data_IF_886903697997
#
_entry.id   IF_886903697997
#
_cell.length_a   1.000
_cell.length_b   1.000
_cell.length_c   1.000
_cell.angle_alpha   90.00
_cell.angle_beta   90.00
_cell.angle_gamma   90.00
#
_symmetry.space_group_name_H-M   'P 1'
#
loop_
_entity.id
_entity.type
_entity.pdbx_description
1 polymer ?
#
# COMPACT_ATOMS: atom_id res chain seq x y z
N UNK A 1 30.92 -27.53 10.00
CA UNK A 1 29.63 -27.04 9.45
C UNK A 1 28.57 -27.61 9.77
N UNK A 2 26.99 -26.26 10.59
CA UNK A 2 26.16 -26.74 10.98
C UNK A 2 24.96 -27.64 10.26
N UNK A 3 24.53 -28.78 10.60
CA UNK A 3 23.52 -29.00 9.68
C UNK A 3 22.71 -28.49 9.75
N UNK A 4 21.67 -28.39 8.24
CA UNK A 4 20.24 -28.39 8.35
C UNK A 4 19.34 -28.27 9.02
N UNK A 5 19.57 -29.15 9.62
CA UNK A 5 18.49 -29.56 10.66
C UNK A 5 18.23 -28.57 12.56
N UNK A 6 19.96 -28.08 12.78
CA UNK A 6 20.23 -26.75 13.39
C UNK A 6 20.44 -25.67 13.24
N UNK A 7 20.11 -25.50 11.65
CA UNK A 7 19.91 -23.81 11.10
C UNK A 7 18.35 -24.05 11.25
N UNK A 8 18.05 -25.22 11.08
CA UNK A 8 16.21 -24.74 10.96
C UNK A 8 15.76 -24.45 12.41
N UNK A 9 16.20 -25.02 13.85
CA UNK A 9 16.07 -25.11 15.08
C UNK A 9 16.48 -23.64 15.53
N UNK A 10 17.56 -23.55 15.51
CA UNK A 10 17.95 -21.68 15.60
C UNK A 10 17.07 -20.67 15.12
N UNK A 11 16.80 -21.23 13.62
CA UNK A 11 15.46 -20.27 13.26
C UNK A 11 14.36 -20.38 13.85
N UNK A 12 13.61 -21.63 13.98
CA UNK A 12 12.34 -21.01 15.06
C UNK A 12 12.99 -20.98 16.54
N UNK A 13 13.66 -20.95 17.06
CA UNK A 13 14.07 -20.19 18.46
C UNK A 13 14.16 -18.72 18.38
N UNK A 14 14.82 -18.42 17.10
CA UNK A 14 14.82 -17.02 17.12
C UNK A 14 13.49 -16.16 16.90
N UNK A 15 12.58 -17.06 15.74
CA UNK A 15 11.09 -16.77 15.50
C UNK A 15 10.32 -16.87 16.31
N UNK A 16 10.53 -17.85 17.90
CA UNK A 16 9.74 -17.75 18.95
C UNK A 16 9.73 -16.51 20.13
N UNK A 17 11.37 -16.18 20.01
CA UNK A 17 11.72 -14.90 20.69
C UNK A 17 11.40 -14.02 20.08
N UNK A 18 11.20 -13.23 18.91
CA UNK A 18 10.63 -12.04 17.94
C UNK A 18 9.05 -12.36 18.30
N UNK A 19 8.65 -13.76 18.30
CA UNK A 19 6.78 -13.79 19.04
C UNK A 19 6.40 -12.86 20.08
N UNK A 20 7.60 -13.60 20.90
CA UNK A 20 7.37 -13.20 22.23
C UNK A 20 7.39 -11.52 22.87
N UNK A 21 8.33 -11.11 22.26
CA UNK A 21 8.61 -9.71 22.62
C UNK A 21 7.60 -8.74 22.08
N UNK A 22 6.87 -9.36 20.29
CA UNK A 22 6.11 -8.98 19.58
C UNK A 22 4.42 -8.72 20.68
N UNK A 23 4.86 -9.61 21.45
CA UNK A 23 3.21 -10.29 21.93
C UNK A 23 2.98 -9.37 23.20
N UNK A 24 4.09 -9.22 24.17
CA UNK A 24 4.50 -8.32 25.00
C UNK A 24 3.85 -6.98 24.89
N UNK A 25 4.59 -6.19 23.65
CA UNK A 25 4.72 -5.14 22.92
C UNK A 25 3.00 -4.71 22.99
N UNK A 26 2.47 -5.40 22.01
CA UNK A 26 0.70 -5.57 21.84
C UNK A 26 0.16 -5.57 23.21
N UNK A 27 0.19 -6.29 24.16
CA UNK A 27 -0.59 -6.21 25.48
C UNK A 27 -0.02 -5.35 26.43
N UNK A 28 0.73 -4.73 26.16
CA UNK A 28 1.36 -3.10 26.82
C UNK A 28 0.97 -2.14 26.08
N UNK A 29 0.15 -2.43 24.84
CA UNK A 29 -0.31 -1.24 24.08
C UNK A 29 -1.88 -1.21 24.56
N UNK A 30 -2.13 -2.26 24.65
CA UNK A 30 -3.71 -2.72 25.02
C UNK A 30 -3.85 -2.22 25.85
N UNK A 31 -3.27 -2.66 27.20
CA UNK A 31 -3.72 -2.17 28.62
C UNK A 31 -3.25 -1.21 28.68
N UNK A 32 -2.65 0.38 27.98
CA UNK A 32 -2.67 1.49 27.92
C UNK A 32 -4.02 2.37 27.28
N UNK A 33 -4.75 1.27 26.61
CA UNK A 33 -5.58 1.44 25.66
C UNK A 33 -7.20 0.94 26.23
N UNK A 34 -7.92 1.21 27.21
CA UNK A 34 -8.72 0.38 27.94
C UNK A 34 -10.26 0.40 26.44
N UNK A 35 -10.44 1.65 26.06
CA UNK A 35 -11.79 1.30 24.85
C UNK A 35 -11.27 0.34 23.79
N UNK A 36 -10.13 0.20 23.87
CA UNK A 36 -9.04 -0.27 22.06
C UNK A 36 -9.66 -2.04 22.63
N UNK A 37 -8.97 -1.82 24.07
CA UNK A 37 -9.48 -3.47 24.49
C UNK A 37 -10.65 -3.75 24.52
N UNK A 38 -11.53 -3.32 25.05
CA UNK A 38 -13.00 -3.88 25.33
C UNK A 38 -13.01 -4.21 23.75
N UNK A 39 -13.12 -3.28 22.73
CA UNK A 39 -13.44 -3.67 21.26
C UNK A 39 -12.62 -4.48 20.54
N UNK A 40 -11.22 -4.86 20.96
CA UNK A 40 -10.86 -6.02 20.43
C UNK A 40 -11.66 -7.23 21.49
N UNK A 41 -11.90 -7.60 22.64
CA UNK A 41 -12.44 -8.61 23.85
C UNK A 41 -13.72 -8.79 22.78
N UNK A 42 -14.92 -7.48 22.77
CA UNK A 42 -16.01 -8.35 22.05
C UNK A 42 -16.03 -8.65 20.72
N UNK A 43 -14.93 -8.38 19.55
CA UNK A 43 -14.79 -9.09 18.60
C UNK A 43 -14.67 -9.89 18.84
N UNK A 44 -13.81 -10.56 19.73
CA UNK A 44 -13.22 -12.14 19.59
C UNK A 44 -12.09 -12.20 19.29
N UNK A 45 -11.18 -11.09 19.22
CA UNK A 45 -9.84 -11.53 18.87
C UNK A 45 -9.12 -11.08 19.93
N UNK A 46 -8.92 -10.96 21.32
CA UNK A 46 -8.31 -11.07 22.13
C UNK A 46 -9.31 -11.62 23.47
N UNK A 47 -8.34 -12.71 23.98
CA UNK A 47 -9.43 -13.08 25.51
C UNK A 47 -8.68 -12.56 26.42
N UNK A 48 -9.54 -12.12 27.82
CA UNK A 48 -9.13 -11.08 28.28
C UNK A 48 -8.07 -12.09 29.32
N UNK A 49 -8.23 -13.25 29.49
CA UNK A 49 -7.54 -14.18 29.76
C UNK A 49 -5.26 -14.00 29.11
N UNK A 50 -5.56 -13.89 28.26
CA UNK A 50 -4.04 -13.69 27.34
C UNK A 50 -3.50 -12.42 27.52
N UNK A 51 -4.44 -11.10 27.96
CA UNK A 51 -3.68 -10.11 28.62
C UNK A 51 -2.92 -10.01 29.89
N UNK A 52 -3.04 -10.92 30.99
CA UNK A 52 -2.70 -11.11 31.94
C UNK A 52 -1.37 -12.23 31.88
N UNK A 53 -1.45 -12.65 30.79
CA UNK A 53 -0.01 -13.72 30.42
C UNK A 53 0.07 -13.91 28.79
N UNK A 54 0.27 -12.91 28.41
CA UNK A 54 0.77 -13.01 26.75
C UNK A 54 1.63 -14.18 26.20
N UNK A 55 2.29 -14.95 27.26
CA UNK A 55 3.26 -15.97 26.81
C UNK A 55 2.65 -17.37 26.32
N UNK A 56 1.56 -17.22 26.93
CA UNK A 56 0.44 -18.45 26.90
C UNK A 56 0.31 -18.00 24.92
N UNK A 57 -0.56 -19.51 24.48
CA UNK A 57 -0.64 -19.69 23.18
C UNK A 57 -1.88 -18.95 22.50
N UNK A 58 -1.73 -17.55 21.48
CA UNK A 58 -2.72 -16.73 21.17
C UNK A 58 -3.44 -17.20 20.17
N UNK A 59 -4.51 -17.67 20.36
CA UNK A 59 -5.68 -17.18 19.46
C UNK A 59 -6.52 -18.77 19.56
N UNK A 60 -7.65 -17.64 19.02
CA UNK A 60 -8.98 -18.46 17.60
C UNK A 60 -8.52 -17.94 16.33
N UNK A 61 -8.51 -19.68 15.36
CA UNK A 61 -8.16 -19.83 14.35
C UNK A 61 -7.58 -18.56 13.31
N UNK A 62 -7.76 -17.30 13.19
CA UNK A 62 -7.98 -15.99 12.79
C UNK A 62 -6.19 -15.83 13.01
N UNK A 63 -5.20 -15.60 12.32
CA UNK A 63 -3.67 -15.03 12.78
C UNK A 63 -4.20 -13.30 13.05
N UNK A 64 -3.22 -12.75 13.26
CA UNK A 64 -2.90 -11.67 13.97
C UNK A 64 -3.49 -10.58 12.71
N UNK A 65 -3.07 -10.56 11.66
CA UNK A 65 -3.35 -10.10 10.35
C UNK A 65 -4.53 -9.97 10.11
N UNK A 66 -5.69 -11.12 9.70
CA UNK A 66 -6.76 -11.71 8.98
C UNK A 66 -7.90 -10.33 10.54
N UNK A 67 -7.48 -10.47 11.64
CA UNK A 67 -7.81 -9.60 12.77
C UNK A 67 -7.70 -8.35 12.21
N UNK A 68 -6.74 -7.92 12.20
CA UNK A 68 -5.97 -6.55 11.62
C UNK A 68 -6.47 -6.07 10.37
N UNK A 69 -7.05 -6.83 9.24
CA UNK A 69 -7.24 -6.53 7.90
C UNK A 69 -9.19 -7.01 8.70
N UNK A 70 -9.77 -7.63 9.30
CA UNK A 70 -11.33 -7.26 9.28
C UNK A 70 -11.77 -6.19 10.20
N UNK A 71 -10.64 -5.39 10.99
CA UNK A 71 -10.30 -4.41 11.46
C UNK A 71 -10.61 -3.45 10.80
N UNK A 72 -9.59 -2.99 10.03
CA UNK A 72 -9.54 -2.36 9.14
C UNK A 72 -10.87 -1.94 7.79
N UNK A 73 -11.49 -3.40 7.48
CA UNK A 73 -12.52 -3.27 6.71
C UNK A 73 -13.65 -2.59 7.47
N UNK A 74 -14.08 -2.91 8.69
CA UNK A 74 -15.14 -2.18 9.52
C UNK A 74 -14.65 -0.82 10.13
N UNK A 75 -13.51 -0.83 10.16
CA UNK A 75 -12.83 0.48 10.87
C UNK A 75 -13.24 1.40 9.88
N UNK A 76 -12.91 1.34 8.50
CA UNK A 76 -12.96 2.21 7.12
C UNK A 76 -14.64 2.50 6.93
N UNK A 77 -15.66 1.58 7.33
CA UNK A 77 -16.73 1.94 7.60
C UNK A 77 -17.54 3.32 8.95
N UNK A 78 -16.84 3.65 9.77
CA UNK A 78 -16.68 4.73 11.21
C UNK A 78 -15.61 5.68 10.87
N UNK A 79 -14.18 5.13 10.63
CA UNK A 79 -13.03 6.35 10.88
C UNK A 79 -12.26 6.48 9.81
N UNK A 80 -12.19 6.59 8.60
CA UNK A 80 -11.56 7.10 7.40
C UNK A 80 -9.94 7.42 7.62
N UNK A 81 -9.93 8.16 8.70
CA UNK A 81 -8.82 9.21 8.89
C UNK A 81 -7.28 8.37 9.70
N UNK A 82 -7.59 6.84 10.04
CA UNK A 82 -6.52 6.13 10.72
C UNK A 82 -5.43 5.41 10.02
N UNK A 83 -6.11 5.42 8.35
CA UNK A 83 -4.96 4.72 7.21
C UNK A 83 -3.90 5.55 7.33
N UNK A 84 -4.03 6.51 6.74
CA UNK A 84 -2.81 7.75 6.64
C UNK A 84 -1.87 7.65 7.55
N UNK A 85 -2.58 7.57 8.91
CA UNK A 85 -0.85 7.44 9.89
C UNK A 85 0.06 6.52 9.64
N UNK A 86 -0.34 5.31 9.01
CA UNK A 86 0.55 3.99 9.15
C UNK A 86 1.53 4.06 8.23
N UNK A 87 1.34 5.25 7.33
CA UNK A 87 2.09 5.12 5.67
C UNK A 87 1.94 3.96 4.72
N UNK A 88 2.49 4.12 3.96
CA UNK A 88 1.94 3.13 2.50
C UNK A 88 2.64 1.60 3.17
N UNK A 89 3.75 2.04 3.77
CA UNK A 89 4.58 0.62 3.86
C UNK A 89 4.07 0.13 5.02
N UNK A 90 2.94 0.20 5.74
CA UNK A 90 2.95 -0.39 7.24
C UNK A 90 1.13 -0.84 6.48
N UNK A 91 0.71 -0.04 5.61
CA UNK A 91 -0.49 -1.18 4.48
C UNK A 91 0.34 -1.84 4.14
N UNK A 92 1.32 -1.78 3.34
CA UNK A 92 1.85 -3.32 2.25
C UNK A 92 1.99 -4.36 3.31
N UNK A 93 3.22 -4.43 4.96
CA UNK A 93 2.91 -4.93 5.31
C UNK A 93 2.10 -5.80 6.29
N UNK A 94 0.89 -5.11 6.15
CA UNK A 94 -0.16 -5.88 6.72
C UNK A 94 -0.60 -6.60 5.75
N UNK A 95 -1.20 -6.55 4.42
CA UNK A 95 -1.32 -7.29 3.52
C UNK A 95 -0.32 -8.29 3.09
N UNK A 96 1.02 -8.44 3.75
CA UNK A 96 1.96 -9.99 3.36
C UNK A 96 1.32 -10.69 4.28
N UNK A 97 0.34 -10.75 4.59
CA UNK A 97 0.23 -11.97 5.47
C UNK A 97 -1.08 -12.67 5.82
N UNK A 98 -1.63 -12.74 4.62
CA UNK A 98 -3.02 -14.16 4.02
C UNK A 98 -2.77 -14.93 3.37
N UNK A 99 -2.23 -16.19 4.78
CA UNK A 99 -2.12 -17.13 3.98
C UNK A 99 -2.73 -18.07 4.14
N UNK A 100 -3.70 -18.55 3.27
CA UNK A 100 -4.72 -19.71 3.11
C UNK A 100 -5.80 -19.72 1.82
N UNK A 101 -4.91 -19.66 0.71
CA UNK A 101 -5.08 -20.77 -0.64
C UNK A 101 -3.95 -21.03 -1.34
N UNK A 102 -3.94 -22.58 -1.32
CA UNK A 102 -3.10 -23.61 -2.24
C UNK A 102 -3.59 -23.14 -3.94
N UNK A 103 -3.45 -21.90 -4.11
CA UNK A 103 -3.31 -21.56 -5.50
C UNK A 103 -2.31 -20.92 -5.72
N UNK A 104 -1.44 -21.56 -6.15
CA UNK A 104 -0.18 -20.90 -7.25
C UNK A 104 -0.70 -19.97 -7.53
N UNK A 105 0.24 -18.48 -6.90
CA UNK A 105 -0.39 -16.85 -7.78
C UNK A 105 0.45 -17.39 -9.33
N UNK A 106 -0.41 -16.60 -9.72
CA UNK A 106 0.02 -16.21 -11.46
C UNK A 106 1.51 -15.67 -11.49
N UNK A 107 2.63 -15.50 -12.09
CA UNK A 107 3.42 -14.57 -12.25
C UNK A 107 3.33 -13.81 -13.77
N UNK A 108 3.21 -12.70 -13.23
CA UNK A 108 3.15 -11.40 -14.49
C UNK A 108 4.07 -10.35 -14.61
N UNK A 109 3.91 -9.81 -15.39
CA UNK A 109 4.93 -8.85 -16.01
C UNK A 109 3.78 -7.57 -15.96
N UNK A 110 4.12 -6.55 -14.94
CA UNK A 110 2.62 -5.51 -15.10
C UNK A 110 3.33 -4.04 -14.40
N UNK A 111 2.79 -2.82 -15.24
CA UNK A 111 3.17 -1.86 -14.54
C UNK A 111 2.49 -1.14 -13.38
N UNK A 112 2.91 -1.12 -11.85
CA UNK A 112 2.23 -0.78 -10.54
C UNK A 112 2.70 0.49 -10.47
N UNK A 113 1.55 1.36 -10.25
CA UNK A 113 1.20 2.98 -9.70
C UNK A 113 0.64 2.79 -8.96
N UNK A 114 1.35 3.46 -7.72
CA UNK A 114 0.43 4.28 -6.41
C UNK A 114 -0.36 5.94 -6.83
N UNK A 115 -1.41 6.23 -6.48
CA UNK A 115 -1.89 7.26 -6.74
C UNK A 115 -2.00 8.04 -5.07
N UNK A 116 -1.72 9.56 -4.96
CA UNK A 116 -2.03 9.71 -3.07
C UNK A 116 -2.42 11.00 -3.29
N UNK A 117 -3.44 11.39 -2.52
CA UNK A 117 -3.81 12.97 -2.20
C UNK A 117 -2.91 13.96 -1.51
N UNK A 118 -2.40 14.63 -2.05
CA UNK A 118 -1.39 15.30 -1.01
C UNK A 118 -2.29 16.41 -0.40
N UNK A 119 -1.98 16.46 0.97
CA UNK A 119 -2.33 17.42 1.73
C UNK A 119 -3.57 16.83 2.57
N UNK A 120 -3.90 15.79 2.07
CA UNK A 120 -5.66 14.88 2.86
C UNK A 120 -5.25 14.82 4.24
N UNK A 121 -4.26 14.24 4.68
CA UNK A 121 -4.46 14.35 6.24
C UNK A 121 -4.46 15.83 6.90
N UNK A 122 -3.97 16.82 6.63
CA UNK A 122 -3.96 18.34 7.13
C UNK A 122 -5.46 18.64 6.72
N UNK A 123 -6.33 18.60 5.49
CA UNK A 123 -7.63 18.93 5.13
C UNK A 123 -8.40 17.74 5.88
N UNK A 124 -8.68 16.94 6.42
CA UNK A 124 -9.28 16.14 6.59
C UNK A 124 -9.52 16.21 8.80
N UNK A 125 -8.21 17.49 9.25
CA UNK A 125 -7.97 17.44 10.54
C UNK A 125 -8.66 19.00 10.70
N UNK A 126 -8.54 19.74 9.25
CA UNK A 126 -9.12 21.02 9.08
C UNK A 126 -10.82 21.15 9.11
N UNK A 127 -11.33 20.30 8.24
CA UNK A 127 -12.58 20.00 7.62
C UNK A 127 -13.38 19.17 8.23
N UNK A 128 -13.19 17.97 8.83
CA UNK A 128 -13.59 17.14 9.43
C UNK A 128 -13.66 15.64 8.52
N UNK A 129 -14.40 14.52 9.12
CA UNK A 129 -14.06 13.16 8.32
C UNK A 129 -15.17 13.60 7.61
N UNK A 130 -16.17 14.26 7.42
CA UNK A 130 -17.47 14.01 6.63
C UNK A 130 -17.17 14.36 5.38
N UNK A 131 -16.38 15.63 5.33
CA UNK A 131 -15.97 16.78 4.01
C UNK A 131 -14.82 15.42 3.41
N UNK A 132 -14.03 14.62 4.22
CA UNK A 132 -13.07 13.94 3.77
C UNK A 132 -13.47 13.03 2.98
N UNK A 133 -14.24 12.04 3.28
CA UNK A 133 -15.47 11.42 3.07
C UNK A 133 -15.92 11.67 1.92
N UNK A 134 -16.30 12.84 1.48
CA UNK A 134 -17.41 12.96 0.62
C UNK A 134 -16.02 14.13 -0.73
N UNK A 135 -15.34 13.90 -0.43
CA UNK A 135 -13.82 14.28 -1.50
C UNK A 135 -13.25 12.74 -2.04
N UNK A 136 -13.37 11.95 -1.44
CA UNK A 136 -13.09 10.46 -1.52
C UNK A 136 -13.67 10.00 -2.42
N UNK A 137 -15.31 10.08 -2.19
CA UNK A 137 -16.21 9.34 -2.94
C UNK A 137 -16.34 9.94 -4.16
N UNK A 138 -15.83 11.52 -4.54
CA UNK A 138 -16.14 11.81 -5.71
C UNK A 138 -14.66 11.26 -6.26
N UNK A 139 -13.81 11.29 -6.03
CA UNK A 139 -12.50 10.95 -6.63
C UNK A 139 -12.66 9.49 -6.84
N UNK A 140 -13.23 8.39 -6.08
CA UNK A 140 -13.02 7.33 -6.69
C UNK A 140 -14.20 7.03 -7.50
N UNK A 141 -15.26 7.70 -7.71
CA UNK A 141 -16.08 7.85 -9.04
C UNK A 141 -15.48 8.49 -10.22
N UNK A 142 -14.58 9.29 -10.33
CA UNK A 142 -13.63 9.86 -11.34
C UNK A 142 -12.38 8.63 -11.75
N UNK A 143 -11.81 8.24 -10.61
CA UNK A 143 -10.88 7.40 -10.99
C UNK A 143 -11.24 6.02 -11.70
N UNK A 144 -11.87 5.60 -11.15
CA UNK A 144 -12.50 3.68 -11.27
C UNK A 144 -13.01 4.10 -13.38
N UNK A 145 -13.79 4.63 -13.68
CA UNK A 145 -13.67 4.69 -15.60
C UNK A 145 -12.46 5.04 -15.95
N UNK A 146 -11.81 5.68 -15.71
CA UNK A 146 -10.45 5.86 -16.32
C UNK A 146 -9.27 5.00 -16.25
N UNK A 147 -8.90 4.83 -15.02
CA UNK A 147 -8.33 3.46 -14.75
C UNK A 147 -8.44 2.30 -15.83
N UNK A 148 -10.01 2.24 -15.80
CA UNK A 148 -10.39 0.98 -16.56
C UNK A 148 -10.22 1.19 -18.35
N UNK A 149 -10.40 2.34 -18.61
CA UNK A 149 -11.15 2.69 -20.02
C UNK A 149 -9.17 2.43 -20.52
N UNK A 150 -7.89 2.66 -19.80
CA UNK A 150 -6.78 2.57 -20.22
C UNK A 150 -6.15 1.06 -19.77
N UNK A 151 -7.41 -0.19 -19.46
CA UNK A 151 -7.19 -1.23 -19.21
C UNK A 151 -6.59 -1.70 -17.76
N UNK A 152 -6.28 -0.88 -16.99
CA UNK A 152 -6.18 -0.80 -15.08
C UNK A 152 -6.90 -0.95 -14.90
N UNK A 153 -6.60 -1.54 -13.41
CA UNK A 153 -7.16 -2.48 -12.52
C UNK A 153 -7.22 -1.43 -11.30
N UNK A 154 -7.74 -1.18 -10.31
CA UNK A 154 -7.93 -0.85 -8.90
C UNK A 154 -7.65 -2.26 -7.94
N UNK A 155 -6.35 -2.24 -7.38
CA UNK A 155 -6.26 -3.68 -6.61
C UNK A 155 -6.56 -3.35 -5.69
N UNK A 156 -6.45 -2.31 -4.74
CA UNK A 156 -6.07 -1.64 -3.83
C UNK A 156 -6.58 -0.20 -3.31
N UNK A 157 -7.70 0.20 -2.30
CA UNK A 157 -7.88 1.24 -2.05
C UNK A 157 -7.28 1.52 -0.34
N UNK A 158 -6.12 2.77 -0.20
CA UNK A 158 -5.36 2.79 0.67
C UNK A 158 -6.04 4.20 1.22
N UNK A 159 -6.62 4.13 2.15
CA UNK A 159 -7.44 5.38 2.85
C UNK A 159 -7.88 6.50 1.60
N UNK A 160 -6.58 7.48 1.27
CA UNK A 160 -7.00 8.54 -0.13
C UNK A 160 -5.68 8.08 -1.17
N UNK A 161 -5.24 6.88 -0.42
CA UNK A 161 -4.13 6.42 -2.04
C UNK A 161 -4.77 5.55 -2.69
N UNK A 162 -4.24 4.60 -3.59
CA UNK A 162 -4.77 3.47 -4.57
C UNK A 162 -3.99 2.86 -4.72
N UNK A 163 -3.47 1.60 -5.20
CA UNK A 163 -2.95 1.00 -5.71
C UNK A 163 -3.21 0.24 -7.05
N UNK A 164 -2.86 1.05 -7.87
CA UNK A 164 -3.44 0.62 -10.01
C UNK A 164 -2.30 -0.43 -10.68
N UNK A 165 -3.01 -1.17 -11.46
CA UNK A 165 -2.19 -2.31 -12.14
C UNK A 165 -2.55 -1.88 -13.45
N UNK A 166 -1.21 -1.94 -14.39
CA UNK A 166 -1.53 -1.68 -15.94
C UNK A 166 -0.84 -2.84 -16.39
N UNK A 167 -1.71 -3.25 -17.72
CA UNK A 167 -0.95 -4.08 -18.36
C UNK A 167 0.46 -4.19 -19.21
N UNK A 168 0.63 -2.72 -19.43
CA UNK A 168 1.83 -1.82 -19.98
C UNK A 168 2.21 -1.16 -19.51
N UNK A 169 3.10 -0.23 -19.43
CA UNK A 169 3.84 0.92 -18.60
C UNK A 169 3.28 2.34 -19.25
N UNK A 170 2.87 2.16 -21.01
CA UNK A 170 2.60 3.00 -21.76
C UNK A 170 1.13 3.27 -20.92
N UNK A 171 0.35 2.58 -20.90
CA UNK A 171 -1.31 2.53 -20.31
C UNK A 171 -1.27 3.09 -19.18
N UNK A 172 -0.13 3.20 -18.61
CA UNK A 172 0.27 3.08 -16.62
C UNK A 172 0.36 4.68 -16.58
N UNK A 173 0.92 5.02 -18.02
CA UNK A 173 2.00 6.96 -17.68
C UNK A 173 0.52 7.64 -18.45
N UNK A 174 -0.44 7.17 -19.06
CA UNK A 174 -1.56 7.99 -19.90
C UNK A 174 -2.18 7.66 -18.55
N UNK A 175 -2.93 6.46 -18.14
CA UNK A 175 -3.53 6.42 -17.10
C UNK A 175 -3.06 7.61 -16.64
N UNK A 176 -2.32 7.53 -15.54
CA UNK A 176 -1.81 8.47 -14.19
C UNK A 176 -1.78 9.86 -14.54
N UNK A 177 -1.41 10.15 -15.77
CA UNK A 177 -1.06 11.78 -16.41
C UNK A 177 -2.57 12.01 -16.65
N UNK A 178 -3.52 11.38 -16.63
CA UNK A 178 -5.30 11.65 -17.07
C UNK A 178 -5.45 12.07 -15.85
N UNK A 179 -5.01 11.09 -14.64
CA UNK A 179 -5.34 10.81 -13.28
C UNK A 179 -5.19 12.46 -12.45
N UNK A 180 -4.16 12.80 -12.40
CA UNK A 180 -3.51 13.58 -12.14
C UNK A 180 -4.11 15.14 -12.45
N UNK A 181 -4.74 15.30 -13.11
CA UNK A 181 -5.53 16.36 -14.41
C UNK A 181 -7.19 16.70 -13.58
N UNK A 182 -7.42 15.68 -12.96
CA UNK A 182 -9.03 15.36 -12.33
C UNK A 182 -8.71 15.57 -10.78
N UNK A 183 -8.09 16.54 -10.73
CA UNK A 183 -7.91 16.99 -9.02
C UNK A 183 -9.08 16.86 -8.29
N UNK A 184 -8.41 16.31 -7.19
CA UNK A 184 -9.77 16.24 -6.54
C UNK A 184 -9.49 17.52 -5.32
N UNK A 185 -10.08 18.83 -5.87
CA UNK A 185 -10.29 20.28 -5.50
C UNK A 185 -10.44 20.03 -3.79
N UNK A 186 -10.38 20.88 -3.01
CA UNK A 186 -8.83 21.84 -3.44
C UNK A 186 -7.55 21.27 -3.32
N UNK A 187 -7.71 19.53 -3.33
CA UNK A 187 -5.94 19.13 -3.07
C UNK A 187 -5.55 18.33 -4.58
N UNK A 188 -4.33 18.06 -4.52
CA UNK A 188 -4.01 17.54 -5.65
C UNK A 188 -3.31 16.16 -5.54
N UNK A 189 -3.38 15.28 -6.85
CA UNK A 189 -3.31 14.11 -7.09
C UNK A 189 -1.89 13.90 -7.22
N UNK A 190 -1.22 13.18 -6.65
CA UNK A 190 0.38 12.48 -7.02
C UNK A 190 0.21 10.93 -7.35
N UNK A 191 1.48 10.82 -8.09
CA UNK A 191 1.54 9.57 -8.88
C UNK A 191 2.83 8.85 -9.03
N UNK A 192 2.81 7.72 -8.72
CA UNK A 192 4.26 7.40 -8.49
C UNK A 192 3.73 5.81 -9.38
N UNK A 193 4.82 5.38 -10.91
CA UNK A 193 5.23 3.53 -11.30
C UNK A 193 6.13 3.37 -11.13
N UNK A 194 6.18 1.97 -11.34
CA UNK A 194 7.21 1.13 -11.57
C UNK A 194 7.12 -0.23 -12.49
N UNK A 195 7.75 -0.73 -12.82
CA UNK A 195 7.24 -1.71 -14.20
C UNK A 195 8.01 -3.10 -13.31
N UNK A 196 7.64 -3.94 -13.68
CA UNK A 196 8.61 -5.34 -12.89
C UNK A 196 7.58 -6.67 -12.98
N UNK A 197 8.19 -7.87 -12.85
CA UNK A 197 7.74 -8.72 -12.41
C UNK A 197 6.76 -9.28 -11.05
N UNK A 198 5.57 -9.26 -10.88
CA UNK A 198 4.73 -9.79 -9.55
C UNK A 198 4.14 -11.17 -9.74
N UNK A 199 3.94 -11.28 -8.25
CA UNK A 199 2.97 -12.64 -8.13
C UNK A 199 1.59 -12.02 -7.88
N UNK A 200 0.69 -12.72 -8.64
CA UNK A 200 -1.02 -12.30 -8.59
C UNK A 200 -1.63 -13.29 -8.16
N UNK A 201 -2.35 -13.38 -6.83
CA UNK A 201 -3.33 -14.42 -6.17
C UNK A 201 -4.51 -13.70 -6.18
N UNK A 202 -5.87 -13.83 -6.52
CA UNK A 202 -6.88 -12.67 -6.71
C UNK A 202 -6.49 -12.08 -6.77
N UNK A 203 -6.88 -11.02 -5.10
CA UNK A 203 -7.13 -9.84 -5.23
C UNK A 203 -5.82 -8.90 -4.78
N UNK A 204 -4.36 -9.78 -4.06
CA UNK A 204 -3.51 -9.97 -3.95
C UNK A 204 -2.64 -9.57 -4.95
N UNK A 205 -1.45 -9.09 -4.87
CA UNK A 205 -0.23 -8.83 -5.84
C UNK A 205 1.14 -8.42 -4.76
N UNK A 206 2.17 -9.06 -4.96
CA UNK A 206 3.21 -9.43 -3.83
C UNK A 206 4.34 -9.38 -5.13
N UNK A 207 5.48 -7.89 -4.91
CA UNK A 207 6.45 -8.07 -5.35
C UNK A 207 6.89 -7.02 -5.20
N UNK A 208 8.97 -7.09 -4.97
CA UNK A 208 9.36 -5.95 -4.89
C UNK A 208 9.17 -4.78 -5.87
N UNK A 209 8.69 -4.73 -7.09
CA UNK A 209 8.27 -3.53 -8.31
C UNK A 209 6.95 -2.66 -7.37
N UNK A 210 6.31 -3.65 -6.37
CA UNK A 210 4.75 -2.55 -5.62
C UNK A 210 5.68 -1.67 -4.86
N UNK A 211 6.56 -2.51 -3.90
CA UNK A 211 7.37 -1.71 -2.86
C UNK A 211 8.24 0.02 -3.31
N UNK A 212 9.13 -0.28 -4.92
CA UNK A 212 9.54 0.41 -5.29
C UNK A 212 8.56 1.82 -6.11
N UNK A 213 7.28 1.52 -6.55
CA UNK A 213 5.97 2.11 -7.05
C UNK A 213 5.87 2.73 -5.99
N UNK A 214 5.24 2.42 -4.53
CA UNK A 214 5.19 3.09 -3.81
C UNK A 214 6.12 4.50 -3.27
N UNK A 215 7.39 3.74 -2.89
CA UNK A 215 8.17 4.58 -2.87
C UNK A 215 8.42 6.00 -4.15
N UNK A 216 8.25 5.36 -5.18
CA UNK A 216 8.36 6.70 -6.12
C UNK A 216 6.98 7.55 -5.87
N UNK A 217 5.72 7.00 -5.96
CA UNK A 217 4.85 8.07 -5.42
C UNK A 217 4.70 8.71 -4.38
N UNK A 218 5.02 7.86 -3.00
CA UNK A 218 5.60 9.12 -2.09
C UNK A 218 6.54 10.12 -2.41
N UNK A 219 7.56 9.88 -3.19
CA UNK A 219 8.08 11.54 -3.53
C UNK A 219 8.22 11.76 -4.57
N UNK A 220 6.84 12.32 -5.16
CA UNK A 220 6.22 13.13 -6.15
C UNK A 220 5.51 13.94 -5.42
N UNK A 221 5.14 15.58 -5.50
CA UNK A 221 4.70 16.20 -5.60
C UNK A 221 3.07 16.68 -6.31
N UNK A 222 2.38 17.45 -5.83
CA UNK A 222 1.19 17.58 -5.95
C UNK A 222 1.28 17.81 -7.46
N UNK A 223 -0.01 16.90 -8.50
CA UNK A 223 -0.17 17.23 -9.59
C UNK A 223 1.53 16.63 -10.73
N UNK A 224 2.18 15.47 -9.85
CA UNK A 224 3.40 15.21 -10.59
C UNK A 224 3.23 14.12 -10.41
N UNK A 225 3.34 13.17 -11.90
CA UNK A 225 3.85 11.78 -12.44
C UNK A 225 5.00 11.55 -12.58
N UNK A 226 5.86 10.81 -11.17
CA UNK A 226 7.00 10.26 -10.88
C UNK A 226 7.00 8.76 -11.43
N UNK A 227 7.97 8.35 -12.51
CA UNK A 227 8.34 7.39 -13.23
C UNK A 227 9.30 6.79 -12.71
N UNK A 228 9.50 5.20 -12.55
CA UNK A 228 11.24 4.87 -12.76
C UNK A 228 11.66 4.79 -14.31
N UNK A 229 13.06 5.02 -15.02
CA UNK A 229 13.53 4.98 -15.48
C UNK A 229 13.18 3.92 -16.26
N UNK A 230 13.40 2.39 -15.76
CA UNK A 230 12.37 1.28 -16.50
C UNK A 230 11.18 1.48 -16.76
N UNK A 231 10.34 2.18 -16.39
CA UNK A 231 8.94 3.02 -16.92
C UNK A 231 8.50 3.73 -18.44
N UNK A 232 10.17 4.62 -18.13
CA UNK A 232 10.36 5.53 -18.91
C UNK A 232 10.56 4.96 -20.25
N UNK A 233 11.66 4.04 -20.45
CA UNK A 233 12.05 3.32 -21.24
C UNK A 233 11.35 2.26 -22.01
N UNK A 234 10.27 1.67 -21.52
CA UNK A 234 9.23 0.70 -22.17
C UNK A 234 7.75 1.86 -22.62
N UNK A 235 7.93 2.48 -21.79
CA UNK A 235 6.86 3.80 -22.64
C UNK A 235 7.33 5.07 -23.56
N UNK A 236 8.50 5.12 -23.85
CA UNK A 236 9.22 5.71 -24.89
C UNK A 236 8.25 6.77 -25.82
N UNK A 237 7.71 5.82 -26.67
CA UNK A 237 6.80 5.78 -27.36
C UNK A 237 5.51 6.60 -27.35
N UNK A 238 5.35 6.41 -25.87
CA UNK A 238 4.06 6.52 -25.74
C UNK A 238 3.47 8.03 -26.35
N UNK A 239 2.46 8.17 -27.06
CA UNK A 239 1.97 9.09 -27.49
C UNK A 239 1.35 10.51 -27.07
N UNK A 240 2.09 11.60 -27.11
CA UNK A 240 1.41 12.53 -26.45
C UNK A 240 2.42 13.13 -25.06
N UNK A 241 3.23 11.89 -24.81
CA UNK A 241 4.03 11.99 -23.12
C UNK A 241 5.18 12.59 -23.53
N UNK A 242 6.18 12.72 -22.86
CA UNK A 242 7.67 13.18 -22.11
C UNK A 242 7.93 13.35 -21.47
N UNK A 243 9.37 13.04 -21.12
CA UNK A 243 9.98 12.51 -19.70
C UNK A 243 11.49 13.69 -19.44
N UNK A 244 10.98 13.97 -18.04
CA UNK A 244 11.98 14.85 -17.78
C UNK A 244 13.35 14.19 -17.57
N UNK A 245 14.52 15.22 -16.99
CA UNK A 245 15.41 14.20 -17.33
C UNK A 245 15.86 13.51 -15.86
N UNK A 246 16.15 12.12 -15.66
CA UNK A 246 16.29 11.20 -14.71
C UNK A 246 17.13 11.87 -13.87
N UNK A 247 16.89 11.44 -12.29
CA UNK A 247 17.56 11.70 -11.24
C UNK A 247 17.45 10.73 -10.27
N UNK A 248 18.60 10.22 -9.44
CA UNK A 248 18.99 8.79 -8.86
C UNK A 248 17.89 9.33 -7.32
N UNK A 249 17.32 8.73 -6.53
CA UNK A 249 16.59 8.96 -5.84
C UNK A 249 17.00 7.41 -4.97
N UNK A 250 17.36 7.17 -3.20
CA UNK A 250 17.67 6.05 -2.73
C UNK A 250 16.04 6.23 -1.42
N UNK A 251 15.21 5.03 -1.62
CA UNK A 251 14.61 4.86 -0.87
C UNK A 251 14.75 4.22 -0.01
N UNK A 252 14.13 4.27 1.78
CA UNK A 252 14.34 3.77 2.49
C UNK A 252 13.51 1.93 2.47
N UNK A 253 14.10 1.01 2.37
CA UNK A 253 13.97 -0.64 2.08
C UNK A 253 14.04 -0.94 1.27
N UNK A 254 14.70 -0.28 -0.56
CA UNK A 254 14.76 -0.18 -1.69
C UNK A 254 16.27 -0.92 -2.23
N UNK A 255 17.36 -1.03 -1.04
CA UNK A 255 18.20 -1.70 -1.46
C UNK A 255 19.05 -0.43 -2.27
N UNK A 256 18.82 -0.16 -3.11
CA UNK A 256 19.35 0.47 -4.72
C UNK A 256 19.23 1.08 -4.52
N UNK A 257 19.89 2.68 -5.00
CA UNK A 257 19.61 3.97 -6.06
C UNK A 257 18.68 3.41 -7.37
N UNK A 258 17.52 4.20 -7.04
CA UNK A 258 16.81 4.17 -8.41
C UNK A 258 16.64 5.45 -8.64
N UNK A 259 16.58 5.34 -10.56
CA UNK A 259 16.65 6.38 -11.05
C UNK A 259 15.48 7.09 -11.29
N UNK A 260 14.76 8.08 -11.35
CA UNK A 260 13.65 8.24 -11.91
C UNK A 260 13.53 9.27 -12.09
N UNK A 261 12.23 10.06 -13.22
CA UNK A 261 11.85 11.03 -13.63
C UNK A 261 10.42 11.76 -13.63
N UNK A 262 10.49 12.43 -14.46
CA UNK A 262 8.74 13.32 -14.21
C UNK A 262 8.43 12.65 -15.61
N UNK A 263 6.75 12.26 -15.69
CA UNK A 263 6.13 12.21 -16.98
C UNK A 263 5.17 13.43 -17.12
N UNK A 264 5.36 13.78 -18.47
CA UNK A 264 4.06 15.30 -18.57
C UNK A 264 4.03 15.21 -19.81
N UNK A 265 2.49 15.44 -19.91
CA UNK A 265 2.05 16.05 -21.26
C UNK A 265 3.03 16.71 -22.20
N UNK A 266 3.62 15.79 -23.67
CA UNK A 266 4.20 16.97 -24.88
C UNK A 266 3.44 17.89 -24.73
N UNK A 267 4.05 19.11 -25.12
CA UNK A 267 2.78 20.05 -25.63
C UNK A 267 2.83 19.98 -26.87
N UNK A 268 2.04 20.33 -27.34
CA UNK A 268 1.46 20.36 -28.68
C UNK A 268 2.17 21.29 -29.23
N UNK A 269 2.88 21.07 -30.27
CA UNK A 269 3.40 22.34 -31.03
C UNK A 269 2.84 22.83 -31.75
#
# INVERSE_FOLDING_TARGET
MPSRHDAERAGRQALSGLKGNLAQRIAGMLQRDPELLSEMTELGLVRREWIDDPTSQPMSMAGPIEVAERWLERSVEKRPSLLSKLGLSAIQGLSSSSEGSDEGGTQAHLAVAFTDIEGFTSYTAREGDEAASLLLAEHYRQVGPLVRSRGGHIRKRLGDGLLLTFPSPEAGVLACLELVEVEPEPLRLRAGMHVGDVVVAGDEIVGHVVNVAARVAESANGAEVLVTVAVRDAARDAPGVSFGRARGKTFKGVGEKVLVCRAERARSL
#
